data_IF_606514820352
#
_entry.id   IF_606514820352
#
_cell.length_a   1.000
_cell.length_b   1.000
_cell.length_c   1.000
_cell.angle_alpha   90.00
_cell.angle_beta   90.00
_cell.angle_gamma   90.00
#
_symmetry.space_group_name_H-M   'P 1'
#
loop_
_entity.id
_entity.type
_entity.pdbx_description
1 polymer ?
#
# COMPACT_ATOMS: atom_id res chain seq x y z
N UNK A 1 -27.15 -29.36 -84.93
CA UNK A 1 -27.45 -28.23 -83.44
C UNK A 1 -26.07 -28.88 -82.70
N UNK A 2 -25.14 -28.31 -82.35
CA UNK A 2 -24.29 -27.97 -81.57
C UNK A 2 -23.43 -26.82 -81.27
N UNK A 3 -23.64 -25.44 -80.37
CA UNK A 3 -22.93 -24.33 -80.33
C UNK A 3 -22.78 -24.64 -78.50
N UNK A 4 -21.10 -24.77 -77.88
CA UNK A 4 -21.29 -23.90 -76.63
C UNK A 4 -19.66 -23.93 -76.73
N UNK A 5 -18.86 -23.31 -77.12
CA UNK A 5 -18.60 -21.82 -76.62
C UNK A 5 -17.06 -22.42 -75.36
N UNK A 6 -15.83 -22.34 -75.51
CA UNK A 6 -14.73 -22.33 -75.48
C UNK A 6 -14.66 -21.05 -73.97
N UNK A 7 -14.37 -21.93 -73.01
CA UNK A 7 -14.46 -20.86 -71.48
C UNK A 7 -13.04 -20.44 -71.43
N UNK A 8 -12.66 -19.38 -71.53
CA UNK A 8 -11.04 -19.13 -71.36
C UNK A 8 -10.85 -18.96 -69.42
N UNK A 9 -10.22 -19.61 -68.82
CA UNK A 9 -9.79 -19.29 -67.35
C UNK A 9 -8.74 -18.21 -67.05
N UNK A 10 -9.12 -16.83 -66.40
CA UNK A 10 -7.87 -16.63 -65.85
C UNK A 10 -7.66 -16.95 -65.01
N UNK A 11 -6.24 -17.08 -64.70
CA UNK A 11 -5.55 -17.91 -63.62
C UNK A 11 -5.44 -16.84 -62.68
N UNK A 12 -5.58 -16.15 -61.58
CA UNK A 12 -5.56 -15.26 -60.29
C UNK A 12 -4.08 -15.80 -60.03
N UNK A 13 -3.51 -14.96 -59.87
CA UNK A 13 -1.69 -14.81 -59.28
C UNK A 13 -2.03 -14.47 -58.16
N UNK A 14 -2.31 -15.54 -57.17
CA UNK A 14 -1.81 -15.10 -55.32
C UNK A 14 -0.43 -15.54 -54.97
N UNK A 15 -0.17 -13.88 -55.53
CA UNK A 15 1.25 -13.85 -54.80
C UNK A 15 1.27 -14.10 -53.41
N UNK A 16 1.65 -14.98 -52.91
CA UNK A 16 2.41 -14.84 -51.73
C UNK A 16 3.94 -14.24 -51.08
N UNK A 17 3.30 -13.18 -50.08
CA UNK A 17 4.41 -12.59 -49.88
C UNK A 17 4.79 -13.05 -48.57
N UNK A 18 6.02 -13.70 -48.42
CA UNK A 18 6.43 -14.90 -47.77
C UNK A 18 7.86 -13.81 -47.10
N UNK A 19 7.04 -13.27 -46.08
CA UNK A 19 8.00 -12.41 -44.90
C UNK A 19 8.73 -13.25 -44.22
N UNK A 20 10.22 -13.50 -44.78
CA UNK A 20 11.11 -14.02 -44.15
C UNK A 20 11.37 -12.88 -42.87
N UNK A 21 10.58 -13.30 -42.02
CA UNK A 21 11.26 -13.21 -40.43
C UNK A 21 12.65 -13.87 -40.47
N UNK A 22 13.86 -13.15 -40.22
CA UNK A 22 14.98 -13.79 -39.78
C UNK A 22 14.93 -13.44 -38.08
N UNK A 23 14.56 -14.86 -37.67
CA UNK A 23 14.44 -15.22 -36.16
C UNK A 23 16.41 -15.42 -36.40
N UNK A 24 16.68 -14.55 -35.37
CA UNK A 24 18.27 -14.85 -35.35
C UNK A 24 17.81 -16.22 -34.09
N UNK A 25 18.35 -16.83 -34.38
CA UNK A 25 18.41 -17.76 -32.89
C UNK A 25 19.63 -17.63 -32.14
N UNK A 26 19.32 -17.75 -30.61
CA UNK A 26 20.12 -17.27 -29.64
C UNK A 26 21.33 -18.21 -29.53
N UNK A 27 22.59 -17.35 -29.50
CA UNK A 27 23.93 -17.94 -29.26
C UNK A 27 24.20 -18.61 -28.25
N UNK A 28 23.23 -18.81 -27.54
CA UNK A 28 23.21 -19.75 -26.92
C UNK A 28 22.27 -21.00 -26.17
N UNK A 29 22.23 -21.70 -24.78
CA UNK A 29 21.19 -22.36 -24.88
C UNK A 29 20.97 -22.09 -23.05
N UNK A 30 19.53 -22.29 -22.92
CA UNK A 30 19.52 -22.21 -21.39
C UNK A 30 18.75 -23.26 -20.89
N UNK A 31 19.72 -24.28 -19.99
CA UNK A 31 19.12 -25.49 -19.63
C UNK A 31 18.38 -24.84 -18.48
N UNK A 32 16.80 -25.21 -18.49
CA UNK A 32 16.20 -25.20 -17.17
C UNK A 32 15.79 -26.60 -16.54
N UNK A 33 16.40 -27.27 -16.90
CA UNK A 33 15.84 -28.76 -16.07
C UNK A 33 16.41 -28.87 -14.62
N UNK A 34 17.43 -28.03 -14.20
CA UNK A 34 17.76 -27.51 -13.13
C UNK A 34 17.13 -26.49 -12.17
N UNK A 35 15.99 -26.58 -11.19
CA UNK A 35 15.42 -25.30 -11.09
C UNK A 35 15.39 -25.53 -8.95
N UNK A 36 16.21 -24.44 -8.49
CA UNK A 36 16.59 -24.09 -6.99
C UNK A 36 14.83 -24.23 -6.34
N UNK A 37 14.70 -24.59 -5.09
CA UNK A 37 13.89 -24.65 -4.25
C UNK A 37 13.79 -23.15 -3.59
N UNK A 38 14.96 -22.91 -3.17
CA UNK A 38 15.54 -21.39 -2.34
C UNK A 38 15.17 -20.22 -3.57
N UNK A 39 13.83 -19.97 -3.02
CA UNK A 39 13.36 -18.44 -3.94
C UNK A 39 11.75 -18.15 -3.22
N UNK A 40 12.03 -16.51 -3.47
CA UNK A 40 10.72 -16.04 -2.96
C UNK A 40 10.11 -15.13 -3.91
N UNK A 41 9.43 -14.22 -3.59
CA UNK A 41 8.67 -13.39 -4.68
C UNK A 41 9.21 -12.40 -4.13
N UNK A 42 9.56 -11.26 -5.35
CA UNK A 42 10.04 -10.07 -5.12
C UNK A 42 9.16 -8.99 -4.60
N UNK A 43 7.58 -9.01 -4.85
CA UNK A 43 6.82 -8.13 -4.43
C UNK A 43 6.94 -8.77 -3.03
N UNK A 44 7.14 -7.92 -2.20
CA UNK A 44 6.72 -8.18 -0.27
C UNK A 44 5.70 -7.24 0.70
N UNK A 45 5.17 -6.03 -0.04
CA UNK A 45 4.42 -4.92 0.28
C UNK A 45 2.89 -4.65 -0.74
N UNK A 46 2.56 -4.29 0.21
CA UNK A 46 1.21 -3.56 -0.91
C UNK A 46 1.23 -2.45 0.35
N UNK A 47 1.10 -1.40 -0.48
CA UNK A 47 1.31 0.22 0.30
C UNK A 47 -0.21 0.80 -0.64
N UNK A 48 -1.00 1.15 0.54
CA UNK A 48 -2.48 2.17 0.17
C UNK A 48 -2.36 3.41 0.22
N UNK A 49 -3.02 4.07 -0.52
CA UNK A 49 -2.97 5.36 -0.61
C UNK A 49 -4.26 6.05 -1.22
N UNK A 50 -4.40 7.17 -0.61
CA UNK A 50 -5.44 8.25 -1.46
C UNK A 50 -4.94 9.05 -2.22
N UNK A 51 -5.59 9.58 -3.42
CA UNK A 51 -5.36 9.96 -4.34
C UNK A 51 -5.46 11.89 -4.60
N UNK A 52 -5.87 12.19 -3.77
CA UNK A 52 -6.55 13.73 -2.89
C UNK A 52 -7.14 14.33 -4.20
N UNK A 53 -7.39 13.49 -4.87
CA UNK A 53 -8.09 13.92 -6.23
C UNK A 53 -9.23 13.32 -6.73
N UNK A 54 -10.11 13.89 -7.27
CA UNK A 54 -11.87 13.47 -8.02
C UNK A 54 -10.96 12.58 -9.21
N UNK A 55 -11.70 11.46 -9.51
CA UNK A 55 -11.54 10.11 -10.89
C UNK A 55 -10.49 10.12 -11.84
N UNK A 56 -11.23 11.14 -12.46
CA UNK A 56 -10.69 11.81 -13.85
C UNK A 56 -9.21 12.60 -13.51
N UNK A 57 -8.89 13.38 -12.82
CA UNK A 57 -7.43 13.86 -12.36
C UNK A 57 -6.67 13.05 -11.88
N UNK A 58 -7.24 11.89 -11.02
CA UNK A 58 -6.31 10.93 -10.76
C UNK A 58 -5.91 9.81 -11.63
N UNK A 59 -6.94 9.82 -12.36
CA UNK A 59 -6.36 9.25 -13.80
C UNK A 59 -5.24 9.64 -14.96
N UNK A 60 -5.48 11.01 -14.87
CA UNK A 60 -4.43 12.11 -15.77
C UNK A 60 -3.33 11.73 -14.94
N UNK A 61 -3.32 12.36 -13.54
CA UNK A 61 -2.13 12.11 -13.10
C UNK A 61 -0.98 10.35 -12.82
N UNK A 62 -2.09 9.78 -12.74
CA UNK A 62 -1.40 8.20 -12.47
C UNK A 62 -0.68 7.76 -14.05
N UNK A 63 -1.27 8.36 -14.84
CA UNK A 63 -1.10 7.86 -16.37
C UNK A 63 -0.61 8.76 -17.23
N UNK A 64 -0.11 9.89 -16.88
CA UNK A 64 1.04 10.55 -17.91
C UNK A 64 1.26 11.77 -16.92
N UNK A 65 1.74 11.72 -15.77
CA UNK A 65 2.12 12.41 -14.62
C UNK A 65 3.70 11.70 -14.52
N UNK A 66 4.26 11.80 -12.93
CA UNK A 66 5.59 11.50 -12.92
C UNK A 66 5.66 10.74 -12.04
N UNK A 67 4.42 10.42 -11.88
CA UNK A 67 3.90 9.09 -9.92
C UNK A 67 2.84 8.07 -11.02
N UNK A 68 2.95 7.16 -10.58
CA UNK A 68 2.23 5.94 -11.20
C UNK A 68 1.69 4.97 -9.92
N UNK A 69 0.99 3.83 -9.92
CA UNK A 69 0.42 3.02 -8.99
C UNK A 69 -0.31 2.12 -10.12
N UNK A 70 -0.10 0.68 -9.55
CA UNK A 70 -0.28 -0.54 -9.98
C UNK A 70 -1.68 -0.14 -10.33
N UNK A 71 -2.61 -0.46 -9.15
CA UNK A 71 -4.00 -0.22 -9.48
C UNK A 71 -4.80 1.28 -8.57
N UNK A 72 -5.82 1.26 -9.54
CA UNK A 72 -6.66 2.57 -8.86
C UNK A 72 -8.27 2.02 -8.69
N UNK A 73 -8.62 2.16 -7.74
CA UNK A 73 -10.19 2.29 -7.07
C UNK A 73 -10.98 3.32 -7.34
N UNK A 74 -11.66 3.01 -8.11
CA UNK A 74 -12.42 4.43 -8.19
C UNK A 74 -13.74 4.42 -7.35
N UNK A 75 -14.12 5.93 -7.39
CA UNK A 75 -15.55 6.39 -6.70
C UNK A 75 -16.70 5.44 -7.38
N UNK A 76 -16.59 5.18 -8.61
CA UNK A 76 -17.91 4.41 -9.49
C UNK A 76 -18.33 3.12 -9.13
N UNK A 77 -19.61 3.52 -8.66
CA UNK A 77 -20.70 2.15 -7.91
C UNK A 77 -21.13 0.93 -8.59
N UNK A 78 -19.74 0.68 -9.49
CA UNK A 78 -19.91 -0.98 -10.06
C UNK A 78 -18.32 -1.32 -9.77
N UNK A 79 -17.86 -2.58 -10.16
CA UNK A 79 -17.05 -3.72 -9.66
C UNK A 79 -15.50 -3.15 -10.14
N UNK A 80 -15.74 -2.20 -10.79
CA UNK A 80 -14.60 -1.88 -11.48
C UNK A 80 -13.17 -1.26 -10.80
N UNK A 81 -12.18 -2.04 -11.03
CA UNK A 81 -10.71 -1.01 -10.79
C UNK A 81 -9.87 -1.39 -11.49
N UNK A 82 -9.14 -0.34 -11.95
CA UNK A 82 -8.08 -0.14 -13.37
C UNK A 82 -6.95 -0.60 -12.89
N UNK A 83 -5.86 -1.51 -13.30
CA UNK A 83 -4.53 -1.63 -13.74
C UNK A 83 -3.91 -0.99 -14.49
N UNK A 84 -3.14 0.14 -13.94
CA UNK A 84 -2.08 1.69 -14.54
C UNK A 84 -1.23 0.95 -15.15
N UNK A 85 -0.66 0.05 -14.21
CA UNK A 85 1.01 -0.50 -14.01
C UNK A 85 0.85 -2.15 -13.98
N UNK A 86 1.91 -3.26 -14.85
CA UNK A 86 1.60 -4.27 -14.72
C UNK A 86 2.54 -4.75 -13.52
N UNK A 87 2.17 -6.01 -12.18
CA UNK A 87 2.82 -6.10 -10.97
C UNK A 87 3.98 -6.42 -11.39
N UNK A 88 4.32 -7.41 -12.36
CA UNK A 88 6.14 -6.92 -12.81
C UNK A 88 6.73 -6.11 -13.28
N UNK A 89 6.28 -4.84 -13.33
CA UNK A 89 6.70 -3.94 -13.65
C UNK A 89 6.96 -2.48 -12.25
N UNK A 90 7.54 -1.47 -12.23
CA UNK A 90 7.68 -0.64 -11.34
C UNK A 90 6.78 0.35 -11.24
N UNK A 91 5.67 0.00 -10.65
CA UNK A 91 5.30 1.82 -10.75
C UNK A 91 5.86 2.55 -9.17
N UNK A 92 5.91 3.98 -9.41
CA UNK A 92 6.45 5.34 -9.14
C UNK A 92 5.41 5.90 -8.20
N UNK A 93 4.87 4.99 -6.83
CA UNK A 93 4.08 5.56 -5.73
C UNK A 93 4.64 5.82 -4.42
N UNK A 94 5.46 4.75 -4.20
CA UNK A 94 6.19 5.21 -2.53
C UNK A 94 7.09 6.05 -2.12
N UNK A 95 7.80 6.53 -3.37
CA UNK A 95 8.60 7.55 -2.97
C UNK A 95 9.98 7.54 -1.85
N UNK A 96 10.11 8.45 -1.43
CA UNK A 96 11.24 8.25 -0.49
C UNK A 96 10.79 7.91 1.26
N UNK A 97 11.47 6.89 1.35
CA UNK A 97 11.61 6.56 3.20
C UNK A 97 11.53 4.65 3.00
N UNK A 98 10.93 4.26 3.98
CA UNK A 98 10.98 2.74 4.05
C UNK A 98 10.51 2.24 5.26
N UNK A 99 10.36 0.65 5.55
CA UNK A 99 9.33 0.03 6.13
C UNK A 99 10.19 -0.91 6.15
N UNK A 100 10.32 -1.90 7.52
CA UNK A 100 10.69 -3.03 7.54
C UNK A 100 11.97 -3.36 7.24
N UNK A 101 13.07 -2.42 7.83
CA UNK A 101 14.51 -2.37 6.69
C UNK A 101 14.66 -2.00 5.67
N UNK A 102 13.55 -1.53 5.15
CA UNK A 102 13.37 -1.84 3.48
C UNK A 102 13.60 -0.22 3.26
N UNK A 103 14.26 0.04 2.11
CA UNK A 103 14.48 1.31 1.46
C UNK A 103 13.49 1.64 0.14
N UNK A 104 13.14 2.36 -0.78
CA UNK A 104 12.66 2.24 -1.98
C UNK A 104 11.39 1.37 -2.27
N UNK A 105 10.78 1.25 -1.18
CA UNK A 105 9.65 0.69 -1.44
C UNK A 105 9.27 0.47 -3.30
N UNK A 106 8.93 1.33 -3.92
CA UNK A 106 8.57 1.19 -5.46
C UNK A 106 9.25 -0.16 -5.86
N UNK A 107 10.70 -0.55 -5.40
CA UNK A 107 10.94 -1.76 -6.36
C UNK A 107 10.28 -3.10 -6.03
N UNK A 108 9.80 -3.54 -4.72
CA UNK A 108 9.30 -4.35 -3.93
C UNK A 108 8.42 -4.16 -2.95
N UNK A 109 6.90 -3.66 -4.20
CA UNK A 109 5.19 -3.12 -3.73
C UNK A 109 5.09 -2.73 -4.93
N UNK A 110 3.54 -3.48 -4.23
CA UNK A 110 2.21 -2.95 -5.33
C UNK A 110 1.41 -1.64 -4.78
N UNK A 111 0.94 -0.54 -5.14
CA UNK A 111 0.48 0.52 -5.02
C UNK A 111 -0.63 0.63 -5.67
N UNK A 112 -1.52 0.76 -4.28
CA UNK A 112 -2.92 0.92 -4.55
C UNK A 112 -3.03 2.13 -4.16
N UNK A 113 -3.86 3.10 -5.13
CA UNK A 113 -4.57 4.23 -5.33
C UNK A 113 -6.06 4.26 -5.08
N UNK A 114 -6.95 4.80 -4.01
CA UNK A 114 -7.99 5.00 -4.18
C UNK A 114 -8.63 6.45 -4.20
N UNK A 115 -9.40 6.57 -4.78
CA UNK A 115 -10.05 7.63 -5.37
C UNK A 115 -11.15 8.28 -3.79
N UNK A 116 -10.42 9.47 -3.10
CA UNK A 116 -10.73 9.83 -2.05
C UNK A 116 -10.25 11.00 -1.55
N UNK A 117 -10.62 12.11 -1.64
CA UNK A 117 -9.98 13.63 -1.41
C UNK A 117 -9.02 13.75 -0.09
N UNK A 118 -8.84 12.83 0.71
CA UNK A 118 -8.21 12.68 1.88
C UNK A 118 -8.48 13.53 2.67
N UNK A 119 -8.12 14.87 3.11
CA UNK A 119 -8.18 16.08 4.01
C UNK A 119 -9.48 16.75 3.08
N UNK A 120 -11.00 16.36 3.51
CA UNK A 120 -11.99 17.70 2.81
C UNK A 120 -11.08 18.79 2.79
N UNK A 121 -11.97 19.35 1.60
CA UNK A 121 -11.48 20.99 1.18
C UNK A 121 -11.48 21.82 1.90
N UNK A 122 -13.05 21.85 3.11
CA UNK A 122 -12.89 23.10 4.35
C UNK A 122 -12.37 23.29 5.45
N UNK A 123 -11.24 21.64 5.62
CA UNK A 123 -10.38 21.63 6.45
C UNK A 123 -9.24 21.64 5.41
N UNK A 124 -9.14 22.20 4.54
CA UNK A 124 -7.21 22.48 4.09
C UNK A 124 -6.84 24.13 4.30
N UNK A 125 -5.83 24.18 4.04
CA UNK A 125 -4.90 25.39 3.73
C UNK A 125 -5.45 26.42 5.68
N UNK A 126 -5.39 27.63 5.40
CA UNK A 126 -5.53 28.55 6.46
C UNK A 126 -6.91 27.99 7.33
N UNK A 127 -7.66 27.08 7.07
CA UNK A 127 -8.90 26.75 7.40
C UNK A 127 -8.65 26.03 8.53
N UNK A 128 -7.70 25.08 8.27
CA UNK A 128 -6.84 24.32 9.13
C UNK A 128 -6.10 24.22 10.25
N UNK A 129 -5.76 25.49 10.36
CA UNK A 129 -4.79 26.27 11.24
C UNK A 129 -5.32 25.90 12.79
N UNK A 130 -6.79 26.49 12.78
CA UNK A 130 -6.69 26.15 14.25
C UNK A 130 -6.80 24.91 14.70
N UNK A 131 -7.33 24.02 14.33
CA UNK A 131 -7.46 22.68 14.30
C UNK A 131 -6.64 21.63 14.27
N UNK A 132 -5.34 22.25 13.65
CA UNK A 132 -4.13 21.94 13.86
C UNK A 132 -3.18 21.82 15.24
N UNK A 133 -3.07 23.48 15.40
CA UNK A 133 -3.06 23.65 16.85
C UNK A 133 -3.82 23.01 17.77
N UNK A 134 -4.83 22.78 17.73
CA UNK A 134 -5.44 22.88 18.78
C UNK A 134 -5.39 20.87 18.95
N UNK A 135 -4.51 20.44 18.11
CA UNK A 135 -4.37 18.91 17.98
C UNK A 135 -2.97 18.74 17.37
N UNK A 136 -2.08 19.35 18.55
CA UNK A 136 -0.66 19.51 18.26
C UNK A 136 0.26 18.61 16.71
N UNK A 137 -0.55 19.91 15.67
CA UNK A 137 -0.13 20.01 14.50
C UNK A 137 -0.52 18.92 13.62
N UNK A 138 -1.75 18.42 13.78
CA UNK A 138 -1.66 16.87 12.99
C UNK A 138 -3.94 17.10 12.69
N UNK A 139 -4.32 16.62 11.65
CA UNK A 139 -5.24 16.54 11.50
C UNK A 139 -6.13 15.85 11.83
N UNK A 140 -7.00 16.39 12.73
CA UNK A 140 -8.22 15.26 13.52
C UNK A 140 -9.18 14.41 12.72
N UNK A 141 -9.73 13.11 13.07
CA UNK A 141 -9.98 12.18 12.44
C UNK A 141 -10.99 12.76 11.14
N UNK A 142 -12.22 13.83 12.15
CA UNK A 142 -13.09 14.22 11.26
C UNK A 142 -13.13 15.38 10.19
N UNK A 143 -11.13 15.94 9.87
CA UNK A 143 -11.24 16.11 9.10
C UNK A 143 -10.69 15.16 7.65
N UNK A 144 -10.62 14.13 7.65
CA UNK A 144 -10.83 13.05 6.27
C UNK A 144 -12.17 12.58 6.05
N UNK A 145 -12.21 12.41 4.32
CA UNK A 145 -13.47 12.15 3.83
C UNK A 145 -13.49 10.36 3.82
N UNK A 146 -14.60 10.48 4.32
CA UNK A 146 -14.95 8.89 4.90
C UNK A 146 -14.71 8.09 2.97
N UNK A 147 -14.33 7.15 3.18
CA UNK A 147 -14.39 5.33 1.95
C UNK A 147 -15.71 5.56 1.87
N UNK A 148 -15.99 5.21 0.54
CA UNK A 148 -17.69 4.19 0.40
C UNK A 148 -17.62 2.56 0.79
N UNK A 149 -18.59 2.12 0.99
CA UNK A 149 -18.28 0.83 1.48
C UNK A 149 -18.22 -0.34 0.16
N UNK A 150 -17.92 0.03 -0.98
CA UNK A 150 -18.20 -0.56 -2.31
C UNK A 150 -16.27 -0.07 -2.13
N UNK A 151 -15.76 0.82 -2.24
CA UNK A 151 -14.46 0.87 -2.52
C UNK A 151 -13.64 -0.13 -1.45
N UNK A 152 -14.40 0.01 -0.25
CA UNK A 152 -13.56 -0.61 0.92
C UNK A 152 -13.58 -2.23 0.31
N UNK A 153 -14.77 -3.31 -0.17
CA UNK A 153 -14.73 -3.95 -0.58
C UNK A 153 -13.93 -4.70 -2.03
N UNK A 154 -13.80 -3.66 -2.48
CA UNK A 154 -12.70 -3.88 -3.64
C UNK A 154 -11.30 -3.79 -3.18
N UNK A 155 -10.76 -2.79 -2.52
CA UNK A 155 -9.65 -2.96 -1.90
C UNK A 155 -9.42 -4.35 -1.29
N UNK A 156 -10.44 -4.63 -0.48
CA UNK A 156 -10.26 -5.96 0.82
C UNK A 156 -9.93 -7.10 -0.52
N UNK A 157 -10.69 -7.29 -1.26
CA UNK A 157 -10.87 -8.57 -2.20
C UNK A 157 -9.38 -8.35 -2.93
N UNK A 158 -8.96 -7.06 -3.93
CA UNK A 158 -7.82 -6.74 -4.50
C UNK A 158 -6.17 -7.32 -3.74
N UNK A 159 -6.32 -6.49 -2.38
CA UNK A 159 -5.46 -6.77 -1.44
C UNK A 159 -5.78 -8.29 -0.76
N UNK A 160 -6.19 -8.98 -0.59
CA UNK A 160 -6.51 -11.11 -0.73
C UNK A 160 -5.91 -11.10 -1.49
N UNK A 161 -6.20 -11.21 -3.00
CA UNK A 161 -5.74 -11.55 -4.33
C UNK A 161 -4.25 -11.05 -4.46
N UNK A 162 -3.68 -10.15 -4.17
CA UNK A 162 -2.20 -9.96 -4.28
C UNK A 162 -1.27 -10.60 -3.36
N UNK A 163 -2.20 -10.40 -1.89
CA UNK A 163 -1.25 -10.78 -0.74
C UNK A 163 -1.02 -12.30 -0.27
N UNK A 164 -2.38 -13.30 -0.90
CA UNK A 164 -2.04 -14.45 -1.50
C UNK A 164 -1.26 -14.74 -2.38
N UNK A 165 -1.05 -14.72 -4.14
CA UNK A 165 -0.41 -14.79 -5.03
C UNK A 165 0.95 -14.16 -4.31
N UNK A 166 1.30 -13.62 -3.62
CA UNK A 166 2.85 -12.70 -3.37
C UNK A 166 3.33 -13.11 -2.03
N UNK A 167 2.72 -14.44 -1.62
CA UNK A 167 2.71 -14.57 -0.17
C UNK A 167 3.53 -13.31 0.92
N UNK A 168 2.69 -12.61 0.97
CA UNK A 168 2.63 -11.22 1.46
C UNK A 168 2.26 -11.20 3.22
N UNK A 169 3.63 -10.98 3.73
CA UNK A 169 2.77 -10.88 5.35
C UNK A 169 2.03 -10.00 5.61
N UNK A 170 1.20 -9.93 6.77
CA UNK A 170 -0.14 -8.85 7.28
C UNK A 170 0.67 -7.78 7.98
N UNK A 171 1.78 -7.98 8.16
CA UNK A 171 2.45 -6.49 8.56
C UNK A 171 3.02 -5.93 7.27
N UNK A 172 2.98 -6.10 6.49
CA UNK A 172 3.50 -5.52 4.90
C UNK A 172 2.07 -4.96 4.05
N UNK A 173 1.34 -5.49 5.06
CA UNK A 173 0.07 -4.72 4.08
C UNK A 173 0.18 -3.17 5.13
N UNK A 174 0.28 -2.05 4.03
CA UNK A 174 0.84 -1.18 5.08
C UNK A 174 0.14 0.61 4.30
N UNK A 175 0.09 1.40 4.99
CA UNK A 175 -0.12 2.49 4.51
C UNK A 175 0.82 3.71 3.76
N UNK A 176 0.84 4.36 2.90
CA UNK A 176 1.51 5.59 2.65
C UNK A 176 2.29 6.38 3.88
N UNK A 177 1.73 6.48 5.01
CA UNK A 177 1.97 7.35 6.25
C UNK A 177 2.82 6.41 7.03
N UNK A 178 3.00 5.08 6.85
CA UNK A 178 3.49 4.03 7.51
C UNK A 178 5.10 3.98 7.40
N UNK A 179 5.09 4.52 6.04
CA UNK A 179 6.49 3.96 5.25
C UNK A 179 6.92 5.58 5.24
N UNK A 180 6.59 6.60 5.20
CA UNK A 180 6.62 7.91 4.83
C UNK A 180 6.33 8.68 6.04
N UNK A 181 6.23 8.85 7.28
CA UNK A 181 5.49 9.66 8.05
C UNK A 181 5.64 10.77 8.16
N UNK A 182 7.04 11.06 8.03
CA UNK A 182 6.95 12.79 7.84
C UNK A 182 6.86 13.31 6.80
N UNK A 183 5.96 12.65 5.81
CA UNK A 183 5.81 13.05 4.51
C UNK A 183 4.21 12.99 3.80
N UNK A 184 3.66 11.82 4.43
CA UNK A 184 2.64 11.18 3.88
C UNK A 184 1.86 11.31 5.09
N UNK A 185 0.80 11.11 5.23
CA UNK A 185 -1.00 11.00 5.76
C UNK A 185 -1.66 9.89 5.20
N UNK A 186 -1.54 9.16 3.99
CA UNK A 186 -2.57 8.35 3.80
C UNK A 186 -2.59 6.75 3.79
N UNK A 187 -3.35 6.19 4.06
CA UNK A 187 -4.61 6.34 3.32
C UNK A 187 -5.52 7.18 4.54
N UNK A 188 -4.77 7.43 5.78
CA UNK A 188 -5.90 8.47 6.88
C UNK A 188 -6.22 7.81 7.23
N UNK A 189 -7.21 8.70 8.82
CA UNK A 189 -8.05 8.18 9.54
C UNK A 189 -9.47 7.51 9.28
N UNK A 190 -9.73 8.07 8.19
CA UNK A 190 -10.94 7.16 7.58
C UNK A 190 -10.61 5.58 6.91
N UNK A 191 -9.71 5.25 6.92
CA UNK A 191 -9.17 3.83 6.00
C UNK A 191 -9.70 2.90 7.26
N UNK A 192 -10.56 2.16 6.95
CA UNK A 192 -11.18 1.01 8.53
C UNK A 192 -10.01 -0.36 8.02
N UNK A 193 -9.11 0.07 8.34
CA UNK A 193 -7.48 -0.88 9.03
C UNK A 193 -8.30 -2.09 9.65
N UNK A 194 -8.90 -1.76 10.54
CA UNK A 194 -9.86 -2.83 11.47
C UNK A 194 -10.36 -4.00 10.59
N UNK A 195 -11.53 -3.08 10.06
CA UNK A 195 -12.49 -4.10 9.31
C UNK A 195 -12.08 -4.49 8.07
N UNK A 196 -11.19 -4.58 7.34
CA UNK A 196 -10.58 -5.24 6.81
C UNK A 196 -9.41 -6.25 7.30
N UNK A 197 -8.88 -6.12 8.47
CA UNK A 197 -8.81 -7.51 9.32
C UNK A 197 -9.59 -7.97 9.91
N UNK A 198 -10.58 -7.70 10.33
CA UNK A 198 -11.62 -8.62 11.27
C UNK A 198 -12.66 -9.10 10.04
N UNK A 199 -13.40 -8.48 9.28
CA UNK A 199 -13.98 -9.08 7.77
C UNK A 199 -13.39 -10.02 6.91
N UNK A 200 -12.12 -9.11 6.69
CA UNK A 200 -11.41 -10.13 5.37
C UNK A 200 -10.11 -10.79 5.24
N UNK A 201 -9.46 -10.91 6.83
CA UNK A 201 -8.72 -11.48 7.12
C UNK A 201 -7.15 -10.44 6.60
N UNK A 202 -7.30 -9.12 6.17
CA UNK A 202 -6.50 -8.39 5.69
C UNK A 202 -5.53 -7.52 6.43
N UNK A 203 -4.02 -7.01 6.22
CA UNK A 203 -3.16 -6.71 7.07
C UNK A 203 -3.10 -7.23 8.64
N UNK A 204 -2.09 -6.43 9.49
CA UNK A 204 -2.16 -6.59 10.73
C UNK A 204 -3.26 -5.83 11.67
N UNK A 205 -3.49 -6.17 12.63
CA UNK A 205 -4.18 -5.78 13.98
C UNK A 205 -4.03 -6.60 14.94
N UNK A 206 -4.23 -6.25 16.24
CA UNK A 206 -3.82 -6.47 17.47
C UNK A 206 -4.84 -6.97 18.01
N UNK A 207 -4.74 -8.39 18.93
CA UNK A 207 -5.35 -8.82 20.12
C UNK A 207 -5.83 -7.72 21.07
N UNK A 208 -7.22 -7.94 21.42
CA UNK A 208 -7.60 -6.86 22.35
C UNK A 208 -7.19 -7.03 23.90
N UNK A 209 -7.02 -8.68 24.21
CA UNK A 209 -6.63 -9.27 25.40
C UNK A 209 -5.67 -9.07 25.43
N UNK A 210 -4.17 -8.78 24.67
CA UNK A 210 -3.18 -8.13 24.82
C UNK A 210 -2.85 -7.10 25.29
N UNK A 211 -3.83 -5.89 24.13
CA UNK A 211 -3.19 -4.62 24.59
C UNK A 211 -4.60 -4.42 26.09
N UNK A 212 -5.12 -5.23 26.30
CA UNK A 212 -5.91 -4.81 28.00
C UNK A 212 -4.49 -5.31 28.98
N UNK A 213 -4.25 -6.36 28.67
CA UNK A 213 -2.72 -6.46 29.57
C UNK A 213 -1.89 -5.71 29.50
N UNK A 214 -1.29 -4.90 28.12
CA UNK A 214 0.11 -4.39 28.39
C UNK A 214 -0.62 -2.73 29.01
N UNK A 215 -2.32 -2.37 28.95
CA UNK A 215 -2.40 -1.21 29.52
C UNK A 215 -2.49 -0.98 31.23
N UNK A 216 -2.60 -2.44 31.39
CA UNK A 216 -2.92 -2.70 33.06
C UNK A 216 -1.18 -2.89 33.64
N UNK A 217 -0.06 -3.45 33.12
CA UNK A 217 0.94 -4.02 33.32
C UNK A 217 1.96 -3.04 34.26
N UNK A 218 1.41 -1.63 34.13
CA UNK A 218 2.48 -0.41 34.61
C UNK A 218 3.74 0.20 34.03
N UNK A 219 3.75 -0.89 32.76
CA UNK A 219 5.32 -0.52 31.86
C UNK A 219 5.42 0.30 31.17
N UNK A 220 4.14 0.95 31.07
CA UNK A 220 4.53 2.53 29.97
C UNK A 220 5.41 3.53 31.05
N UNK A 221 4.79 3.34 32.69
CA UNK A 221 5.22 4.00 33.51
C UNK A 221 6.75 4.10 33.46
N UNK A 222 7.60 3.20 33.66
CA UNK A 222 9.27 2.86 33.53
C UNK A 222 9.73 2.78 31.91
N UNK A 223 9.23 2.58 31.51
CA UNK A 223 10.05 2.38 29.82
C UNK A 223 10.33 3.79 29.14
N UNK A 224 11.41 3.67 29.16
CA UNK A 224 12.25 4.78 28.71
C UNK A 224 11.86 5.18 27.27
N UNK A 225 12.45 6.61 26.70
CA UNK A 225 11.88 6.76 25.34
C UNK A 225 12.69 5.79 24.11
N UNK A 226 13.80 5.61 24.33
CA UNK A 226 14.82 4.88 23.48
C UNK A 226 14.30 3.24 23.10
N UNK A 227 13.23 2.87 24.27
CA UNK A 227 12.92 1.49 24.40
C UNK A 227 11.89 1.14 23.72
N UNK A 228 10.78 2.69 24.29
CA UNK A 228 9.41 2.71 23.22
C UNK A 228 10.02 3.01 21.46
N UNK A 229 10.98 3.51 21.01
CA UNK A 229 11.63 3.93 20.04
C UNK A 229 11.89 2.31 19.39
N UNK A 230 12.22 1.71 20.14
CA UNK A 230 12.62 0.62 19.88
C UNK A 230 11.93 -0.36 19.37
N UNK A 231 10.62 -0.05 20.11
CA UNK A 231 9.31 -1.23 19.87
C UNK A 231 8.79 -0.89 18.17
N UNK A 232 8.89 0.65 17.62
CA UNK A 232 8.66 1.05 16.72
C UNK A 232 9.32 0.72 15.25
N UNK A 233 10.86 0.74 15.64
CA UNK A 233 11.73 -0.02 14.72
C UNK A 233 11.43 -1.42 15.10
N UNK A 234 11.36 -2.02 15.42
CA UNK A 234 10.91 -3.51 15.76
C UNK A 234 9.90 -4.11 15.11
N UNK A 235 8.91 -3.05 14.89
CA UNK A 235 7.43 -3.44 14.11
C UNK A 235 7.71 -3.11 12.56
N UNK A 236 8.18 -2.14 12.44
CA UNK A 236 9.00 -1.76 10.83
C UNK A 236 9.32 -0.30 10.58
N UNK A 237 8.58 0.37 11.54
CA UNK A 237 9.08 2.25 11.17
C UNK A 237 10.27 2.75 11.01
N UNK A 238 10.88 3.44 10.32
CA UNK A 238 11.73 4.16 10.43
C UNK A 238 11.85 5.43 11.45
N UNK A 239 12.36 5.47 12.86
CA UNK A 239 12.53 6.22 13.79
C UNK A 239 14.02 6.30 13.97
N UNK A 240 13.92 8.23 14.41
CA UNK A 240 15.25 8.34 14.94
C UNK A 240 15.66 7.83 16.25
N UNK A 241 17.17 7.71 16.77
CA UNK A 241 17.39 7.51 17.96
C UNK A 241 17.84 8.94 19.19
N UNK A 242 16.84 9.50 18.93
CA UNK A 242 16.97 10.87 19.94
C UNK A 242 16.46 10.59 21.06
N UNK A 243 16.78 10.90 22.25
CA UNK A 243 16.01 10.76 23.34
C UNK A 243 14.82 11.78 23.58
N UNK A 244 14.09 12.12 22.72
CA UNK A 244 13.19 13.25 22.93
C UNK A 244 11.80 12.62 21.90
N UNK A 245 10.65 13.14 22.30
CA UNK A 245 10.04 13.10 21.44
C UNK A 245 9.47 14.23 20.34
N UNK A 246 10.46 13.85 19.63
CA UNK A 246 10.66 15.28 18.93
C UNK A 246 9.75 15.28 17.19
N UNK A 247 9.39 16.18 16.60
CA UNK A 247 8.38 16.46 14.85
C UNK A 247 8.82 14.75 14.35
N UNK A 248 9.72 14.84 14.00
CA UNK A 248 9.79 13.11 13.32
C UNK A 248 9.28 12.19 14.03
N UNK A 249 9.89 11.97 15.51
CA UNK A 249 9.17 10.77 16.35
C UNK A 249 7.87 10.81 16.65
N UNK A 250 7.05 12.33 16.66
CA UNK A 250 5.92 12.81 16.61
C UNK A 250 4.82 12.33 15.18
N UNK A 251 5.41 12.44 14.07
CA UNK A 251 5.02 11.67 12.96
C UNK A 251 5.17 10.67 12.73
N UNK A 252 6.20 9.78 13.60
CA UNK A 252 6.24 8.19 13.42
C UNK A 252 4.50 7.60 14.43
N UNK A 253 4.63 8.44 15.50
CA UNK A 253 3.35 8.25 16.51
C UNK A 253 2.08 8.18 15.27
N UNK A 254 2.03 9.65 14.71
CA UNK A 254 0.79 10.34 14.68
C UNK A 254 0.62 8.84 13.40
N UNK A 255 1.41 8.52 12.19
CA UNK A 255 1.26 7.31 11.23
C UNK A 255 1.08 6.61 11.48
N UNK A 256 1.24 6.05 12.96
CA UNK A 256 0.62 4.24 13.84
C UNK A 256 -0.51 4.62 14.15
N UNK A 257 -0.76 5.69 14.99
CA UNK A 257 -2.17 6.15 15.07
C UNK A 257 -3.45 6.09 13.98
N UNK A 258 -2.77 6.93 12.89
CA UNK A 258 -3.42 6.62 11.74
C UNK A 258 -4.16 5.07 11.44
N UNK A 259 -3.01 4.46 11.38
CA UNK A 259 -3.15 2.92 11.22
C UNK A 259 -3.98 1.99 12.43
N UNK A 260 -3.91 2.51 13.23
CA UNK A 260 -3.69 1.29 14.25
C UNK A 260 -4.85 2.08 15.59
N UNK A 261 -5.42 3.41 15.84
CA UNK A 261 -5.75 3.91 15.95
C UNK A 261 -6.58 5.44 16.00
N UNK A 262 -7.73 5.15 15.13
CA UNK A 262 -8.34 5.94 14.77
C UNK A 262 -8.85 7.16 15.33
N UNK A 263 -9.21 6.65 16.38
CA UNK A 263 -10.02 7.40 17.40
C UNK A 263 -9.76 8.68 17.87
N UNK A 264 -8.20 8.49 17.76
CA UNK A 264 -7.59 9.06 18.83
C UNK A 264 -6.07 9.43 17.81
N UNK A 265 -5.84 10.77 16.94
CA UNK A 265 -4.79 10.83 15.96
C UNK A 265 -4.21 12.05 16.48
N UNK A 266 -3.00 12.17 17.29
CA UNK A 266 -2.46 13.37 17.62
C UNK A 266 -0.92 13.47 17.88
N UNK A 267 -0.20 12.31 17.20
CA UNK A 267 1.64 12.02 17.38
C UNK A 267 2.06 12.46 18.79
N UNK A 268 0.96 12.04 19.58
CA UNK A 268 1.55 12.09 21.15
C UNK A 268 1.74 10.47 22.17
N UNK A 269 2.91 10.00 22.28
CA UNK A 269 3.27 8.90 22.97
C UNK A 269 1.90 9.07 23.81
N UNK A 270 1.03 7.65 24.18
CA UNK A 270 0.56 7.81 25.42
C UNK A 270 0.27 6.27 25.27
N UNK A 271 -0.29 6.29 27.03
CA UNK A 271 -0.56 4.75 27.60
C UNK A 271 -1.01 3.85 26.62
N UNK A 272 -2.54 3.77 25.74
CA UNK A 272 -2.87 2.97 24.76
C UNK A 272 -2.43 2.69 23.67
N UNK A 273 -1.74 3.50 23.03
CA UNK A 273 -0.54 3.89 21.70
C UNK A 273 0.33 2.87 22.02
N UNK A 274 1.16 2.81 23.41
CA UNK A 274 2.13 1.92 23.94
C UNK A 274 1.51 0.61 23.40
N UNK A 275 0.53 -0.09 24.01
CA UNK A 275 0.07 -1.50 24.47
C UNK A 275 -0.24 -1.72 23.06
N UNK A 276 -0.97 -1.19 22.19
CA UNK A 276 -1.34 -1.13 20.92
C UNK A 276 -0.15 -1.52 20.25
N UNK A 277 1.20 -1.08 20.21
CA UNK A 277 2.57 -1.50 19.64
C UNK A 277 2.79 -2.62 20.34
N UNK A 278 2.99 -2.99 21.64
CA UNK A 278 2.94 -4.26 22.32
C UNK A 278 2.71 -4.83 21.72
N UNK A 279 1.72 -4.87 21.79
CA UNK A 279 0.57 -5.99 21.29
C UNK A 279 1.19 -6.75 20.18
N UNK A 280 1.24 -5.80 18.76
CA UNK A 280 1.33 -5.71 17.63
C UNK A 280 2.98 -6.58 17.88
N UNK A 281 3.42 -6.55 18.34
CA UNK A 281 5.38 -6.74 18.20
C UNK A 281 5.12 -8.32 18.64
N UNK A 282 4.19 -8.43 20.21
CA UNK A 282 3.87 -9.63 20.59
C UNK A 282 3.19 -10.65 19.58
N UNK A 283 2.61 -10.20 18.82
CA UNK A 283 1.84 -10.88 18.14
C UNK A 283 2.21 -11.58 17.06
N UNK A 284 3.30 -10.32 15.97
CA UNK A 284 3.94 -10.60 14.95
C UNK A 284 5.74 -10.74 15.07
N UNK A 285 6.21 -9.75 15.40
CA UNK A 285 7.36 -9.67 15.15
C UNK A 285 8.48 -11.04 16.56
N UNK A 286 7.31 -11.52 17.46
CA UNK A 286 8.26 -12.40 18.23
C UNK A 286 7.88 -13.68 17.00
N UNK A 287 7.72 -13.70 15.67
CA UNK A 287 6.98 -15.01 15.03
C UNK A 287 7.79 -15.04 13.64
N UNK A 288 8.65 -13.67 13.38
CA UNK A 288 9.15 -13.52 12.45
C UNK A 288 11.12 -13.63 12.54
N UNK A 289 11.22 -14.14 13.35
CA UNK A 289 12.72 -14.71 13.56
C UNK A 289 13.57 -15.93 12.82
N UNK A 290 12.70 -16.12 11.22
CA UNK A 290 13.08 -17.23 10.75
C UNK A 290 12.43 -16.69 9.40
N UNK A 291 12.55 -15.85 8.43
CA UNK A 291 12.88 -16.08 7.17
C UNK A 291 14.49 -15.55 5.92
#
# INVERSE_FOLDING_TARGET
MMKIKAVVGISLALSLLSGCAVHSAPHYVIDKSHQAQGKSQRIRFIVLHYTAENEAASLEILTKGNVSAHYLVPLANNQTIYQLVAENERAWHAGAGGFDGRQILNDTSIGIEIVNLGIAPEFRGQNAKMALEANNGYHPPHHYVDFTELQIQKVAHLVQDIAARYEIEPTNIIGHSDMAPSRKIDPGAKFPWEQLYRQYGVGAWYDESDKQQFMADGSFKSASIPEIKQLFSDYGYQINDSNEWDKPSRDVIYAFQLHFRPQKINGVMDLETYAILRALNKKYVGRSSYS
#
